data_IF_877537537688
#
_entry.id   IF_877537537688
#
_cell.length_a   1.000
_cell.length_b   1.000
_cell.length_c   1.000
_cell.angle_alpha   90.00
_cell.angle_beta   90.00
_cell.angle_gamma   90.00
#
_symmetry.space_group_name_H-M   'P 1'
#
loop_
_entity.id
_entity.type
_entity.pdbx_description
1 polymer ?
#
# COMPACT_ATOMS: atom_id res chain seq x y z
N UNK A 1 22.71 38.67 37.95
CA UNK A 1 22.47 40.31 37.16
C UNK A 1 21.94 41.53 36.95
N UNK A 2 21.59 42.91 37.13
CA UNK A 2 20.38 43.69 36.58
C UNK A 2 19.50 43.62 35.67
N UNK A 3 18.20 43.45 35.59
CA UNK A 3 17.15 43.93 34.35
C UNK A 3 15.96 44.65 34.50
N UNK A 4 15.70 45.70 34.19
CA UNK A 4 14.59 46.65 34.56
C UNK A 4 13.66 46.42 34.46
N UNK A 5 12.32 46.96 35.19
CA UNK A 5 10.72 47.00 34.89
C UNK A 5 10.47 48.26 34.29
N UNK A 6 9.68 48.33 33.33
CA UNK A 6 9.14 49.63 32.97
C UNK A 6 7.27 49.55 33.58
N UNK A 7 6.83 50.58 33.67
CA UNK A 7 5.61 50.42 34.02
C UNK A 7 4.86 51.09 33.06
N UNK A 8 3.23 50.96 33.51
CA UNK A 8 2.57 51.56 32.61
C UNK A 8 1.50 52.23 34.23
N UNK A 9 0.57 53.14 34.48
CA UNK A 9 0.60 53.32 34.98
C UNK A 9 -1.35 53.10 34.69
N UNK A 10 -2.32 52.85 36.01
CA UNK A 10 -3.25 53.77 36.54
C UNK A 10 -3.83 54.58 35.82
N UNK A 11 -5.27 54.98 36.58
CA UNK A 11 -6.11 54.22 37.25
C UNK A 11 -7.68 54.20 36.98
N UNK A 12 -8.90 54.41 37.42
CA UNK A 12 -9.16 53.42 38.69
C UNK A 12 -10.82 52.57 38.78
N UNK A 13 -11.50 52.06 39.46
CA UNK A 13 -11.59 52.53 40.87
C UNK A 13 -11.90 50.90 41.97
N UNK A 14 -12.76 51.57 42.29
CA UNK A 14 -13.37 50.04 43.72
C UNK A 14 -15.17 51.16 44.19
N UNK A 15 -15.90 50.44 44.73
CA UNK A 15 -16.04 48.99 45.30
C UNK A 15 -17.27 47.64 45.18
N UNK A 16 -17.66 46.87 45.40
CA UNK A 16 -17.00 45.90 46.43
C UNK A 16 -16.84 44.51 46.36
N UNK A 17 -15.88 43.55 47.70
CA UNK A 17 -16.49 42.11 47.81
C UNK A 17 -16.48 41.13 47.27
N UNK A 18 -16.27 39.59 47.46
CA UNK A 18 -14.60 39.33 47.86
C UNK A 18 -14.12 38.36 46.87
N UNK A 19 -12.91 38.14 46.32
CA UNK A 19 -12.27 37.55 46.17
C UNK A 19 -11.61 36.32 47.07
N UNK A 20 -10.77 35.05 46.33
CA UNK A 20 -10.31 34.34 45.22
C UNK A 20 -11.06 32.80 44.99
N UNK A 21 -10.55 32.76 44.08
CA UNK A 21 -9.66 32.15 43.57
C UNK A 21 -9.23 32.45 41.92
N UNK A 22 -8.50 32.76 41.54
CA UNK A 22 -8.16 32.86 40.04
C UNK A 22 -6.81 31.65 40.15
N UNK A 23 -6.80 30.60 39.57
CA UNK A 23 -5.91 30.24 38.96
C UNK A 23 -4.89 30.77 37.48
N UNK A 24 -3.71 31.51 38.39
CA UNK A 24 -3.10 32.34 37.54
C UNK A 24 -1.50 31.30 36.94
N UNK A 25 -1.82 31.10 36.00
CA UNK A 25 -0.87 30.82 35.06
C UNK A 25 0.72 31.08 35.16
N UNK A 26 1.48 31.40 35.60
CA UNK A 26 3.11 31.99 34.99
C UNK A 26 3.77 31.05 34.11
N UNK A 27 4.05 31.96 32.94
CA UNK A 27 4.72 31.09 31.51
C UNK A 27 6.17 31.73 32.82
N UNK A 28 7.12 30.85 32.13
CA UNK A 28 8.68 31.14 32.78
C UNK A 28 9.35 30.37 31.52
N UNK A 29 9.86 31.18 30.11
CA UNK A 29 10.88 30.80 29.29
C UNK A 29 12.38 30.84 29.82
N UNK A 30 12.61 29.74 30.03
CA UNK A 30 14.30 29.54 29.70
C UNK A 30 14.52 29.02 28.75
N UNK A 31 15.69 29.28 28.29
CA UNK A 31 16.74 28.92 27.14
C UNK A 31 16.87 27.51 26.56
N UNK A 32 15.84 26.84 26.64
CA UNK A 32 16.41 24.97 26.34
C UNK A 32 14.59 24.95 26.31
N UNK A 33 13.53 24.69 25.69
CA UNK A 33 12.34 24.23 26.13
C UNK A 33 10.78 24.67 26.42
N UNK A 34 10.02 24.50 26.25
CA UNK A 34 8.59 25.13 26.99
C UNK A 34 7.99 24.00 28.27
N UNK A 35 8.14 24.14 29.42
CA UNK A 35 7.86 23.27 29.97
C UNK A 35 6.60 24.04 31.47
N UNK A 36 5.51 23.85 30.69
CA UNK A 36 3.98 23.66 31.52
C UNK A 36 4.27 23.64 33.10
N UNK A 37 4.51 24.40 34.12
CA UNK A 37 4.13 23.76 35.61
C UNK A 37 3.12 23.99 36.13
N UNK A 38 2.39 23.24 36.37
CA UNK A 38 1.03 23.66 37.59
C UNK A 38 1.33 23.16 38.83
N UNK A 39 1.52 23.95 39.44
CA UNK A 39 2.23 23.97 41.21
C UNK A 39 0.82 24.25 41.91
N UNK A 40 0.28 22.85 42.26
CA UNK A 40 -0.58 22.77 43.75
C UNK A 40 0.23 22.95 44.51
N UNK A 41 0.60 23.98 45.08
CA UNK A 41 1.04 24.12 46.67
C UNK A 41 0.16 24.09 47.41
N UNK A 42 0.16 23.07 48.31
CA UNK A 42 -0.75 23.08 50.16
C UNK A 42 0.14 23.15 51.32
N UNK A 43 -0.05 24.38 51.50
CA UNK A 43 0.66 24.37 53.17
C UNK A 43 -0.38 23.95 54.44
N UNK A 44 0.79 22.65 54.95
CA UNK A 44 0.47 22.53 56.14
C UNK A 44 1.68 22.46 56.87
N UNK A 45 1.65 23.31 57.65
CA UNK A 45 2.59 23.67 58.76
C UNK A 45 2.84 22.71 60.21
N UNK A 46 3.72 22.24 59.86
CA UNK A 46 4.14 21.60 61.13
C UNK A 46 6.06 21.94 61.16
N UNK A 47 6.82 22.64 61.97
CA UNK A 47 7.71 21.99 62.95
C UNK A 47 8.71 21.34 62.77
N UNK A 48 10.21 22.09 63.50
CA UNK A 48 11.23 22.35 62.93
C UNK A 48 11.88 20.58 63.08
N UNK A 49 12.76 20.41 62.13
CA UNK A 49 14.38 19.96 62.75
C UNK A 49 14.76 19.56 61.53
N UNK A 50 15.92 19.74 60.56
CA UNK A 50 16.95 19.51 59.28
C UNK A 50 17.55 17.97 59.24
N UNK A 51 17.73 17.28 58.66
CA UNK A 51 18.52 16.70 57.70
C UNK A 51 18.59 16.28 56.58
N UNK A 52 19.06 15.90 55.69
CA UNK A 52 19.18 15.75 54.16
C UNK A 52 18.75 14.65 53.47
N UNK A 53 17.71 14.84 52.54
CA UNK A 53 17.17 13.85 51.67
C UNK A 53 18.31 13.04 50.75
N UNK A 54 18.20 11.82 51.03
CA UNK A 54 19.19 11.34 50.00
C UNK A 54 18.43 10.77 48.99
N UNK A 55 19.05 10.41 47.78
CA UNK A 55 18.14 9.90 46.61
C UNK A 55 17.92 8.50 46.87
N UNK A 56 16.63 7.93 46.90
CA UNK A 56 17.08 6.73 46.79
C UNK A 56 16.44 5.99 45.18
N UNK A 57 17.01 6.01 44.02
CA UNK A 57 15.81 5.68 43.11
C UNK A 57 15.05 4.66 43.07
N UNK A 58 14.40 4.03 42.91
CA UNK A 58 13.71 3.30 42.91
C UNK A 58 12.10 2.99 43.04
N UNK A 59 11.50 3.69 41.98
CA UNK A 59 9.92 3.01 41.88
C UNK A 59 9.73 3.08 40.29
N UNK A 60 8.52 2.53 39.25
CA UNK A 60 8.14 2.41 38.31
C UNK A 60 7.43 3.87 38.22
N UNK A 61 7.83 4.25 37.46
CA UNK A 61 6.97 5.37 36.57
C UNK A 61 5.95 4.59 35.35
N UNK A 62 4.58 4.59 36.38
CA UNK A 62 3.85 4.07 35.99
C UNK A 62 2.70 4.51 34.51
N UNK A 63 3.06 4.03 32.66
CA UNK A 63 2.13 4.36 32.22
C UNK A 63 1.24 5.39 31.98
N UNK A 64 1.43 6.61 31.58
CA UNK A 64 1.09 7.93 31.15
C UNK A 64 1.71 8.43 29.89
N UNK A 65 1.91 7.43 28.90
CA UNK A 65 2.45 8.21 27.44
C UNK A 65 1.54 7.20 26.36
N UNK A 66 -0.21 7.59 26.28
CA UNK A 66 -0.70 7.07 25.25
C UNK A 66 -0.87 8.15 24.53
N UNK A 67 0.31 7.82 23.77
CA UNK A 67 0.35 8.98 22.83
C UNK A 67 0.88 7.97 21.29
N UNK A 68 0.45 7.31 20.27
CA UNK A 68 0.75 6.39 19.60
C UNK A 68 -0.65 5.79 18.52
N UNK A 69 -1.28 6.46 17.77
CA UNK A 69 -2.24 6.27 16.69
C UNK A 69 -1.67 4.77 16.07
N UNK A 70 -2.34 3.21 17.11
CA UNK A 70 -2.20 1.92 16.61
C UNK A 70 -2.81 1.61 15.55
N UNK A 71 -1.55 0.83 14.80
CA UNK A 71 -1.12 0.24 13.53
C UNK A 71 -2.81 -0.12 13.13
N UNK A 72 -3.57 0.57 12.02
CA UNK A 72 -5.19 -0.26 11.80
C UNK A 72 -5.02 -1.43 11.17
N UNK A 73 -5.86 -2.25 11.21
CA UNK A 73 -6.47 -3.49 10.71
C UNK A 73 -6.74 -3.18 9.49
N UNK A 74 -6.30 -3.53 8.16
CA UNK A 74 -6.76 -3.87 6.76
C UNK A 74 -8.11 -4.17 6.44
N UNK A 75 -9.21 -5.05 7.39
CA UNK A 75 -10.19 -4.95 7.65
C UNK A 75 -11.17 -4.04 8.36
N UNK A 76 -10.11 -2.76 8.76
CA UNK A 76 -10.82 -1.84 10.09
C UNK A 76 -11.41 -0.73 9.14
N UNK A 77 -12.47 -0.25 8.58
CA UNK A 77 -12.85 0.91 7.84
C UNK A 77 -12.23 2.18 7.87
N UNK A 78 -12.07 2.44 9.59
CA UNK A 78 -11.17 3.32 10.11
C UNK A 78 -9.97 3.18 9.94
N UNK A 79 -9.22 2.26 8.98
CA UNK A 79 -7.68 2.32 8.81
C UNK A 79 -7.90 3.08 7.21
N UNK A 80 -8.80 3.38 7.19
CA UNK A 80 -8.90 4.17 5.73
C UNK A 80 -9.20 5.80 5.75
N UNK A 81 -8.86 6.21 4.52
CA UNK A 81 -9.73 7.81 4.01
C UNK A 81 -9.41 7.77 2.32
N UNK A 82 -10.22 8.84 2.30
CA UNK A 82 -9.66 9.74 1.05
C UNK A 82 -8.71 10.73 1.37
N UNK A 83 -7.84 10.35 -0.07
CA UNK A 83 -6.94 11.01 -0.54
C UNK A 83 -6.93 11.55 -1.94
N UNK A 84 -7.90 12.95 -1.91
CA UNK A 84 -8.16 13.84 -2.66
C UNK A 84 -8.90 13.55 -3.61
N UNK A 85 -9.87 12.14 -3.30
CA UNK A 85 -10.89 11.42 -3.76
C UNK A 85 -10.75 10.19 -3.79
N UNK A 86 -9.76 9.96 -4.03
CA UNK A 86 -9.05 8.17 -4.05
C UNK A 86 -9.38 8.04 -2.68
N UNK A 87 -10.24 6.72 -1.85
CA UNK A 87 -10.67 5.95 -1.22
C UNK A 87 -9.24 5.05 -0.81
N UNK A 88 -8.29 5.46 0.23
CA UNK A 88 -6.73 4.17 0.68
C UNK A 88 -6.64 4.15 1.65
N UNK A 89 -6.22 2.99 2.08
CA UNK A 89 -5.82 2.64 3.54
C UNK A 89 -4.26 3.70 3.89
N UNK A 90 -4.58 4.04 5.73
CA UNK A 90 -3.43 4.86 5.66
C UNK A 90 -2.11 4.40 6.15
N UNK A 91 -1.61 3.18 5.33
CA UNK A 91 -0.15 2.44 4.93
C UNK A 91 0.36 3.13 3.89
N UNK A 92 -0.27 4.02 3.11
CA UNK A 92 -0.01 4.93 2.12
C UNK A 92 -0.22 6.16 2.26
N UNK A 93 1.38 6.44 2.38
CA UNK A 93 1.04 8.39 2.62
C UNK A 93 1.06 8.94 1.61
N UNK A 94 -0.14 10.40 2.24
CA UNK A 94 -0.64 11.14 1.45
C UNK A 94 0.01 12.14 0.01
N UNK A 95 1.76 12.48 0.96
CA UNK A 95 2.67 13.31 0.04
C UNK A 95 3.19 11.74 -1.36
N UNK A 96 3.25 11.15 -0.98
CA UNK A 96 3.75 9.63 -1.98
C UNK A 96 2.41 9.44 -2.84
N UNK A 97 1.20 9.62 -2.90
CA UNK A 97 0.47 9.17 -3.51
C UNK A 97 0.02 10.44 -4.47
N UNK A 98 0.23 11.78 -3.98
CA UNK A 98 0.27 12.98 -4.54
C UNK A 98 1.57 12.97 -5.48
N UNK A 99 2.64 12.55 -5.22
CA UNK A 99 3.80 12.56 -6.23
C UNK A 99 3.76 11.62 -7.10
N UNK A 100 3.05 10.66 -7.30
CA UNK A 100 2.52 9.54 -8.16
C UNK A 100 1.33 10.45 -9.03
N UNK A 101 0.27 10.63 -8.23
CA UNK A 101 -0.71 11.66 -9.36
C UNK A 101 0.16 13.12 -10.10
N UNK A 102 1.28 13.40 -9.80
CA UNK A 102 1.82 14.82 -10.01
C UNK A 102 2.90 14.32 -11.30
N UNK A 103 3.46 12.71 -11.26
CA UNK A 103 4.66 12.49 -11.89
C UNK A 103 3.98 12.36 -13.48
N UNK A 104 4.85 12.67 -14.89
CA UNK A 104 4.51 13.02 -15.83
C UNK A 104 5.16 11.45 -16.65
N UNK A 105 4.60 10.28 -17.07
CA UNK A 105 5.06 9.76 -17.74
C UNK A 105 6.41 9.70 -18.85
N UNK A 106 7.24 9.09 -19.27
CA UNK A 106 8.32 9.10 -19.86
C UNK A 106 7.84 8.02 -21.01
N UNK A 107 8.33 8.67 -22.22
CA UNK A 107 8.54 7.60 -23.42
C UNK A 107 8.68 6.11 -23.77
N UNK A 108 9.47 6.11 -22.72
CA UNK A 108 10.57 4.43 -21.79
C UNK A 108 9.82 3.96 -20.95
N UNK A 109 8.73 4.62 -20.60
CA UNK A 109 7.98 3.89 -19.43
C UNK A 109 7.17 2.80 -19.63
N UNK A 110 7.15 1.70 -18.88
CA UNK A 110 6.11 0.74 -19.31
C UNK A 110 5.05 0.83 -17.73
N UNK A 111 4.20 0.79 -18.15
CA UNK A 111 3.24 0.54 -16.36
C UNK A 111 2.83 -0.72 -16.38
N UNK A 112 2.47 -1.77 -15.64
CA UNK A 112 1.60 -2.57 -15.30
C UNK A 112 0.75 -2.21 -14.15
N UNK A 113 -0.61 -2.15 -14.54
CA UNK A 113 -1.87 -1.66 -13.90
C UNK A 113 -2.36 -2.37 -13.76
N UNK A 114 -3.24 -3.04 -12.65
CA UNK A 114 -4.04 -3.86 -12.40
C UNK A 114 -4.55 -3.33 -11.19
N UNK A 115 -5.94 -4.05 -11.20
CA UNK A 115 -6.64 -4.38 -9.47
C UNK A 115 -6.01 -5.43 -8.55
N UNK A 116 -5.56 -4.92 -7.49
CA UNK A 116 -4.73 -6.22 -6.31
C UNK A 116 -5.31 -7.77 -6.98
N UNK A 117 -4.25 -8.63 -6.70
CA UNK A 117 -4.35 -9.86 -7.62
C UNK A 117 -4.98 -10.14 -8.55
N UNK A 118 -4.82 -9.47 -9.43
CA UNK A 118 -5.01 -9.89 -10.96
C UNK A 118 -3.57 -10.64 -11.86
N UNK A 119 -2.61 -10.70 -11.00
CA UNK A 119 -1.51 -11.46 -11.74
C UNK A 119 -0.28 -10.33 -12.10
N UNK A 120 -0.57 -9.47 -11.19
CA UNK A 120 0.75 -8.21 -11.14
C UNK A 120 1.79 -8.73 -11.30
N UNK A 121 2.39 -9.28 -10.13
CA UNK A 121 3.80 -10.18 -9.86
C UNK A 121 4.35 -11.02 -11.12
N UNK A 122 3.59 -11.52 -11.86
CA UNK A 122 3.64 -12.37 -12.77
C UNK A 122 3.84 -12.03 -14.26
N UNK A 123 2.95 -10.77 -14.20
CA UNK A 123 3.20 -9.55 -15.49
C UNK A 123 4.65 -9.16 -15.49
N UNK A 124 4.58 -8.60 -14.75
CA UNK A 124 5.95 -7.86 -14.03
C UNK A 124 6.99 -8.69 -13.92
N UNK A 125 7.33 -10.02 -13.86
CA UNK A 125 8.63 -10.98 -13.49
C UNK A 125 8.59 -11.45 -15.02
N UNK A 126 7.34 -11.97 -16.13
CA UNK A 126 7.43 -11.99 -17.20
C UNK A 126 7.73 -11.10 -18.51
N UNK A 127 7.57 -9.46 -18.09
CA UNK A 127 7.93 -8.65 -18.99
C UNK A 127 9.58 -8.05 -18.35
N UNK A 128 9.54 -8.20 -16.83
CA UNK A 128 11.53 -8.13 -16.78
C UNK A 128 11.81 -8.97 -17.26
N UNK A 129 11.45 -10.42 -17.87
CA UNK A 129 12.31 -11.80 -18.16
C UNK A 129 12.62 -11.27 -19.51
N UNK A 130 11.57 -10.79 -20.63
CA UNK A 130 11.54 -10.41 -21.93
C UNK A 130 12.81 -8.97 -21.88
N UNK A 131 12.74 -7.88 -21.20
CA UNK A 131 13.30 -6.80 -21.25
C UNK A 131 14.91 -6.61 -21.07
N UNK A 132 15.54 -8.13 -20.30
CA UNK A 132 16.39 -8.49 -19.07
C UNK A 132 17.00 -9.78 -20.12
N UNK A 133 16.63 -10.66 -21.41
CA UNK A 133 16.84 -11.39 -22.19
C UNK A 133 16.95 -12.94 -21.27
N UNK A 134 16.35 -13.43 -20.83
CA UNK A 134 15.66 -14.61 -19.99
C UNK A 134 16.86 -14.49 -18.30
N UNK A 135 17.54 -12.99 -18.23
CA UNK A 135 18.14 -12.55 -17.04
C UNK A 135 17.34 -11.88 -15.69
N UNK A 136 15.80 -12.59 -15.04
CA UNK A 136 15.12 -11.40 -14.31
C UNK A 136 15.94 -11.25 -12.98
N UNK A 137 15.39 -10.47 -12.30
CA UNK A 137 15.67 -9.95 -11.13
C UNK A 137 15.87 -11.53 -10.18
N UNK A 138 17.12 -11.82 -9.12
CA UNK A 138 17.13 -12.68 -8.89
C UNK A 138 16.84 -12.74 -7.51
N UNK A 139 16.32 -11.19 -6.62
CA UNK A 139 15.82 -10.96 -5.52
C UNK A 139 14.69 -10.11 -5.32
N UNK A 140 13.92 -10.56 -4.14
CA UNK A 140 12.82 -9.37 -3.88
C UNK A 140 13.06 -8.26 -3.82
N UNK A 141 14.39 -7.98 -4.05
CA UNK A 141 15.08 -6.32 -3.32
C UNK A 141 15.10 -5.65 -5.45
N UNK A 142 15.99 -6.33 -5.75
CA UNK A 142 16.15 -6.23 -7.28
C UNK A 142 15.00 -6.07 -8.12
N UNK A 143 13.76 -6.93 -7.56
CA UNK A 143 12.42 -7.03 -8.48
C UNK A 143 11.82 -5.36 -8.03
N UNK A 144 11.79 -5.53 -6.98
CA UNK A 144 11.13 -4.12 -6.30
C UNK A 144 12.14 -2.49 -6.96
N UNK A 145 13.30 -2.59 -6.87
CA UNK A 145 14.14 -1.66 -7.79
C UNK A 145 13.94 -1.79 -9.37
N UNK A 146 13.88 -2.80 -9.91
CA UNK A 146 13.14 -2.82 -11.01
C UNK A 146 12.07 -2.58 -11.33
N UNK A 147 11.27 -2.86 -10.52
CA UNK A 147 9.90 -2.64 -10.85
C UNK A 147 8.71 -1.76 -9.61
N UNK A 148 8.60 -0.65 -9.03
CA UNK A 148 8.42 -0.26 -8.20
C UNK A 148 7.38 0.15 -7.99
N UNK A 149 6.45 0.22 -6.81
CA UNK A 149 5.58 0.21 -6.28
C UNK A 149 4.95 1.75 -6.33
N UNK A 150 4.13 2.28 -7.35
CA UNK A 150 4.53 3.85 -6.68
C UNK A 150 3.27 4.20 -6.17
N UNK A 151 2.78 3.97 -5.85
CA UNK A 151 2.13 3.92 -4.10
C UNK A 151 2.29 4.30 -2.90
N UNK A 152 3.33 3.55 -3.15
CA UNK A 152 4.46 3.06 -1.47
C UNK A 152 5.64 3.95 -1.66
N UNK A 153 5.69 3.97 -3.21
CA UNK A 153 7.75 4.82 -3.20
C UNK A 153 7.59 5.92 -4.23
N UNK A 154 6.20 6.68 -4.14
CA UNK A 154 6.06 7.84 -4.91
C UNK A 154 6.76 7.55 -6.47
N UNK A 155 7.31 8.96 -6.99
CA UNK A 155 7.32 10.19 -7.87
C UNK A 155 8.75 9.13 -8.19
N UNK A 156 9.53 9.68 -6.61
CA UNK A 156 11.44 9.38 -7.24
C UNK A 156 11.65 8.04 -7.46
N UNK A 157 10.60 6.89 -7.24
CA UNK A 157 11.01 5.45 -7.51
C UNK A 157 10.82 5.21 -8.80
N UNK A 158 10.04 6.14 -9.72
CA UNK A 158 10.14 6.29 -11.10
C UNK A 158 11.26 6.72 -11.88
N UNK A 159 11.82 7.59 -11.01
CA UNK A 159 12.89 8.52 -11.69
C UNK A 159 14.29 7.80 -11.52
N UNK A 160 14.36 7.07 -10.24
CA UNK A 160 15.36 6.28 -9.47
C UNK A 160 15.51 4.94 -9.89
N UNK A 161 14.30 3.89 -10.69
CA UNK A 161 14.54 2.44 -10.59
C UNK A 161 15.76 2.38 -11.98
N UNK A 162 16.15 1.25 -11.86
CA UNK A 162 16.63 0.58 -12.62
C UNK A 162 15.98 0.23 -13.79
N UNK A 163 16.42 0.66 -14.93
CA UNK A 163 16.30 0.28 -16.20
C UNK A 163 16.84 -0.57 -16.84
N UNK A 164 16.22 -1.47 -18.24
CA UNK A 164 14.88 -1.32 -18.38
C UNK A 164 14.13 -1.87 -16.96
N UNK A 165 13.15 -1.44 -17.19
CA UNK A 165 12.06 -1.13 -15.69
C UNK A 165 10.64 -0.94 -16.03
N UNK A 166 10.16 -1.19 -14.87
CA UNK A 166 8.44 -1.36 -14.93
C UNK A 166 7.61 -0.37 -13.83
N UNK A 167 6.73 0.73 -14.76
CA UNK A 167 6.14 0.68 -12.75
C UNK A 167 5.03 0.44 -12.28
N UNK A 168 4.99 -0.18 -11.14
CA UNK A 168 3.50 -1.04 -10.52
C UNK A 168 2.76 0.19 -10.00
N UNK A 169 1.47 0.08 -10.82
CA UNK A 169 0.54 0.22 -10.10
C UNK A 169 -0.98 -0.03 -9.63
N UNK A 170 -1.68 0.16 -8.84
CA UNK A 170 -3.11 -0.82 -8.79
C UNK A 170 -4.14 0.80 -8.76
N UNK A 171 -4.03 1.68 -9.35
CA UNK A 171 -4.76 2.83 -9.45
C UNK A 171 -5.90 2.65 -10.46
N UNK A 172 -7.34 3.21 -10.75
CA UNK A 172 -7.90 3.38 -12.01
C UNK A 172 -7.16 3.89 -13.05
N UNK A 173 -7.53 4.22 -13.84
CA UNK A 173 -7.55 4.82 -15.08
C UNK A 173 -7.11 6.49 -14.86
N UNK A 174 -8.57 7.16 -14.37
CA UNK A 174 -8.52 7.97 -13.90
C UNK A 174 -7.46 8.70 -13.13
N UNK A 175 -6.68 7.90 -12.38
CA UNK A 175 -5.89 8.22 -11.14
C UNK A 175 -4.45 8.02 -11.49
N UNK A 176 -4.28 6.99 -12.69
CA UNK A 176 -3.07 7.09 -13.13
C UNK A 176 -2.42 8.01 -14.21
N UNK A 177 -1.29 8.25 -13.78
CA UNK A 177 -0.15 9.01 -14.68
C UNK A 177 -0.44 8.28 -16.50
N UNK A 178 -1.07 9.18 -17.41
CA UNK A 178 -1.24 9.53 -18.71
C UNK A 178 -0.31 9.92 -19.53
N UNK A 179 0.17 8.87 -20.42
CA UNK A 179 1.03 9.57 -21.73
C UNK A 179 0.73 8.48 -22.98
N UNK A 180 0.28 9.33 -24.08
CA UNK A 180 -0.17 8.80 -25.07
C UNK A 180 1.49 7.66 -25.54
N UNK A 181 2.48 8.39 -25.52
CA UNK A 181 4.09 8.00 -25.22
C UNK A 181 4.20 7.07 -24.60
N UNK A 182 3.68 7.08 -23.13
CA UNK A 182 4.32 5.60 -22.27
C UNK A 182 3.31 4.78 -22.51
N UNK A 183 3.70 2.98 -22.24
CA UNK A 183 2.89 1.82 -22.38
C UNK A 183 2.38 1.72 -21.33
N UNK A 184 0.97 1.22 -21.29
CA UNK A 184 0.43 0.50 -20.25
C UNK A 184 0.07 -1.02 -20.36
N UNK A 185 0.09 -1.74 -19.45
CA UNK A 185 -0.09 -3.22 -19.71
C UNK A 185 -0.95 -3.41 -18.77
N UNK A 186 -2.13 -3.93 -19.04
CA UNK A 186 -3.25 -3.57 -18.28
C UNK A 186 -4.12 -5.80 -18.30
N UNK A 187 -3.85 -5.61 -16.81
CA UNK A 187 -4.20 -7.48 -16.96
C UNK A 187 -5.22 -7.03 -15.63
N UNK A 188 -6.25 -7.86 -15.95
CA UNK A 188 -7.81 -8.09 -14.86
C UNK A 188 -7.77 -9.87 -14.98
N UNK A 189 -8.77 -9.62 -13.95
CA UNK A 189 -8.94 -11.61 -13.74
C UNK A 189 -10.34 -12.15 -13.07
N UNK A 190 -10.83 -13.07 -13.51
CA UNK A 190 -12.17 -13.04 -12.79
C UNK A 190 -12.45 -12.85 -11.69
N UNK A 191 -14.12 -11.66 -10.95
CA UNK A 191 -14.08 -11.50 -9.42
C UNK A 191 -13.85 -12.12 -8.33
N UNK A 192 -14.40 -13.67 -8.81
CA UNK A 192 -14.43 -14.62 -7.71
C UNK A 192 -13.04 -14.61 -7.01
N UNK A 193 -12.01 -15.40 -8.22
CA UNK A 193 -10.72 -15.40 -7.30
C UNK A 193 -10.09 -14.19 -6.76
N UNK A 194 -10.59 -12.95 -7.22
CA UNK A 194 -9.77 -12.08 -7.24
C UNK A 194 -9.83 -11.90 -5.68
N UNK A 195 -11.14 -12.19 -5.35
CA UNK A 195 -11.95 -11.69 -4.12
C UNK A 195 -11.41 -12.50 -3.17
N UNK A 196 -11.48 -14.21 -3.19
CA UNK A 196 -9.94 -14.77 -2.61
C UNK A 196 -8.52 -14.71 -2.20
N UNK A 197 -8.19 -14.57 -3.69
CA UNK A 197 -6.26 -14.43 -3.67
C UNK A 197 -6.29 -12.88 -2.99
N UNK A 198 -7.28 -12.00 -2.78
CA UNK A 198 -7.09 -10.85 -2.25
C UNK A 198 -7.39 -10.63 -0.97
N UNK A 199 -8.58 -11.77 -0.22
CA UNK A 199 -8.17 -12.04 0.88
C UNK A 199 -7.37 -12.69 2.13
N UNK A 200 -6.54 -13.57 1.22
CA UNK A 200 -5.58 -14.32 1.87
C UNK A 200 -4.32 -13.25 1.47
N UNK A 201 -4.18 -12.85 0.80
CA UNK A 201 -2.96 -11.33 0.80
C UNK A 201 -3.40 -10.55 2.03
N UNK A 202 -4.64 -9.64 2.15
CA UNK A 202 -4.84 -8.91 3.47
C UNK A 202 -4.89 -9.63 4.73
N UNK A 203 -5.27 -11.21 4.99
CA UNK A 203 -5.23 -11.74 6.03
C UNK A 203 -3.80 -11.29 6.39
N UNK A 204 -2.49 -11.66 5.96
CA UNK A 204 -0.70 -11.59 6.36
C UNK A 204 -0.57 -10.10 6.67
N UNK A 205 -1.20 -9.33 6.67
CA UNK A 205 -1.68 -7.81 6.94
C UNK A 205 -2.74 -7.55 7.72
N UNK A 206 -3.36 -8.14 8.21
CA UNK A 206 -4.18 -7.93 9.11
C UNK A 206 -3.96 -8.59 10.51
N UNK A 207 -3.37 -7.07 11.68
CA UNK A 207 -3.35 -7.51 12.93
C UNK A 207 -3.62 -8.55 13.81
N UNK A 208 -2.98 -9.26 14.85
CA UNK A 208 -3.90 -10.27 15.47
C UNK A 208 -4.70 -9.63 16.35
N UNK A 209 -4.88 -8.20 16.89
CA UNK A 209 -5.75 -7.21 17.45
C UNK A 209 -7.26 -7.26 16.80
N UNK A 210 -7.18 -7.86 15.44
CA UNK A 210 -8.06 -7.61 14.74
C UNK A 210 -9.05 -8.88 15.12
N UNK A 211 -10.42 -9.06 15.55
CA UNK A 211 -10.90 -10.25 15.87
C UNK A 211 -11.25 -11.02 15.18
N UNK A 212 -12.45 -10.30 13.79
CA UNK A 212 -12.70 -10.99 12.75
C UNK A 212 -11.91 -10.48 11.34
N UNK A 213 -10.92 -11.77 10.73
CA UNK A 213 -9.84 -11.65 10.16
C UNK A 213 -10.53 -12.90 8.98
N UNK A 214 -12.15 -13.20 8.69
CA UNK A 214 -12.64 -13.99 8.34
C UNK A 214 -13.13 -13.45 6.73
N UNK A 215 -13.21 -14.80 5.96
CA UNK A 215 -13.60 -14.14 4.45
C UNK A 215 -14.88 -14.24 4.51
N UNK A 216 -15.80 -14.11 4.86
CA UNK A 216 -17.20 -13.42 4.96
C UNK A 216 -17.26 -11.74 5.55
N UNK A 217 -16.37 -11.40 6.41
CA UNK A 217 -16.00 -10.38 6.41
C UNK A 217 -15.15 -9.47 5.70
N UNK A 218 -14.50 -10.00 4.95
CA UNK A 218 -13.52 -9.84 3.44
C UNK A 218 -14.24 -9.20 2.16
N UNK A 219 -14.97 -10.58 1.96
CA UNK A 219 -16.13 -10.33 0.98
C UNK A 219 -17.10 -9.15 1.25
N UNK A 220 -17.67 -9.06 2.14
CA UNK A 220 -18.30 -7.70 2.47
C UNK A 220 -17.79 -6.58 1.93
N UNK A 221 -16.11 -6.24 2.27
CA UNK A 221 -15.64 -5.19 2.08
C UNK A 221 -15.37 -4.98 0.73
N UNK A 222 -15.13 -6.02 0.06
CA UNK A 222 -14.95 -6.13 -1.76
C UNK A 222 -16.00 -5.75 -2.29
N UNK A 223 -17.11 -6.51 -2.25
CA UNK A 223 -18.79 -6.15 -2.96
C UNK A 223 -18.73 -4.92 -2.72
N UNK A 224 -18.59 -4.14 -1.49
CA UNK A 224 -18.91 -2.74 -1.50
C UNK A 224 -17.86 -1.72 -1.43
N UNK A 225 -16.67 -1.73 -1.82
CA UNK A 225 -15.98 -1.25 -2.34
C UNK A 225 -15.21 -0.10 -1.46
N UNK A 226 -14.79 -0.93 -0.02
CA UNK A 226 -14.44 -0.41 0.93
C UNK A 226 -12.96 -1.07 1.60
N UNK A 227 -12.09 -2.06 0.41
CA UNK A 227 -10.72 -2.04 0.41
C UNK A 227 -10.18 -0.96 -0.18
N UNK A 228 -8.54 -0.53 -0.09
CA UNK A 228 -7.84 0.33 -0.89
C UNK A 228 -8.53 0.54 -2.39
N UNK A 229 -8.15 1.26 -3.35
CA UNK A 229 -8.64 1.46 -4.64
C UNK A 229 -10.32 1.12 -4.72
N UNK A 230 -10.74 1.22 -4.19
CA UNK A 230 -12.10 1.19 -4.12
C UNK A 230 -12.69 -0.05 -4.64
N UNK A 231 -13.76 -0.35 -5.95
CA UNK A 231 -14.87 -0.95 -6.19
C UNK A 231 -13.79 -2.00 -6.90
N UNK A 232 -13.92 -3.33 -7.11
CA UNK A 232 -12.80 -3.77 -8.30
C UNK A 232 -13.52 -3.16 -9.71
N UNK A 233 -14.58 -3.25 -10.21
CA UNK A 233 -15.34 -2.90 -11.20
C UNK A 233 -15.08 -1.22 -11.59
N UNK A 234 -15.34 -0.58 -10.66
CA UNK A 234 -14.80 0.72 -10.91
C UNK A 234 -13.62 1.06 -11.41
N UNK A 235 -12.60 0.42 -11.25
CA UNK A 235 -11.03 -0.32 -11.90
C UNK A 235 -11.09 -0.63 -12.59
N UNK A 236 -12.07 -1.72 -12.96
CA UNK A 236 -11.62 -2.59 -14.16
C UNK A 236 -12.63 -1.84 -15.40
N UNK A 237 -13.57 -1.34 -15.00
CA UNK A 237 -14.48 -0.27 -16.06
C UNK A 237 -13.43 0.76 -16.46
N UNK A 238 -12.86 1.74 -15.65
CA UNK A 238 -12.03 2.39 -16.15
C UNK A 238 -10.91 2.27 -17.21
N UNK A 239 -10.55 1.25 -17.10
CA UNK A 239 -9.30 0.34 -17.68
C UNK A 239 -9.93 -0.05 -18.79
N UNK A 240 -10.96 -0.64 -19.03
CA UNK A 240 -11.05 -1.48 -20.04
C UNK A 240 -12.17 -0.46 -21.09
N UNK A 241 -12.41 0.84 -21.21
CA UNK A 241 -12.61 1.94 -21.73
C UNK A 241 -11.27 2.29 -22.33
N UNK A 242 -10.48 1.83 -22.60
CA UNK A 242 -9.25 2.26 -22.73
C UNK A 242 -8.38 0.98 -23.56
N UNK A 243 -8.62 0.01 -23.44
CA UNK A 243 -8.67 -1.58 -23.80
C UNK A 243 -8.19 -1.42 -25.06
N UNK A 244 -8.43 -0.69 -25.96
CA UNK A 244 -8.28 -0.69 -27.42
C UNK A 244 -7.27 0.42 -28.16
N UNK A 245 -6.87 0.82 -26.65
CA UNK A 245 -5.77 2.20 -27.45
C UNK A 245 -4.49 1.70 -27.62
N UNK A 246 -3.87 2.17 -29.12
CA UNK A 246 -2.49 1.67 -29.13
C UNK A 246 -1.06 1.44 -28.32
N UNK A 247 -1.19 2.54 -26.99
CA UNK A 247 -0.03 2.59 -25.66
C UNK A 247 -1.03 1.47 -24.75
N UNK A 248 -1.82 0.85 -25.15
CA UNK A 248 -2.27 0.22 -24.09
C UNK A 248 -2.29 -1.34 -24.52
N UNK A 249 -2.09 -2.57 -23.63
CA UNK A 249 -2.12 -4.01 -24.01
C UNK A 249 -2.83 -4.47 -22.85
N UNK A 250 -4.56 -4.64 -23.08
CA UNK A 250 -5.23 -5.18 -22.26
C UNK A 250 -5.37 -6.52 -22.41
N UNK A 251 -5.29 -7.57 -21.26
CA UNK A 251 -6.13 -8.89 -20.83
C UNK A 251 -6.24 -9.51 -19.69
N UNK A 252 -6.60 -10.56 -19.82
CA UNK A 252 -7.41 -11.49 -18.77
C UNK A 252 -5.88 -12.78 -18.18
N UNK A 253 -5.93 -12.83 -16.41
CA UNK A 253 -4.67 -13.34 -16.27
C UNK A 253 -5.39 -15.10 -16.93
N UNK A 254 -6.75 -15.36 -17.37
CA UNK A 254 -7.03 -16.54 -17.65
C UNK A 254 -6.42 -16.79 -19.21
N UNK A 255 -6.30 -15.91 -19.71
CA UNK A 255 -6.13 -15.99 -21.25
C UNK A 255 -4.14 -15.88 -21.14
N UNK A 256 -3.97 -15.25 -20.49
CA UNK A 256 -2.26 -15.52 -19.89
C UNK A 256 -2.13 -17.23 -19.81
N UNK A 257 -2.97 -18.06 -18.60
CA UNK A 257 -2.64 -19.13 -17.69
C UNK A 257 -2.91 -20.18 -18.82
N UNK A 258 -3.97 -19.68 -20.14
CA UNK A 258 -4.60 -20.83 -21.00
C UNK A 258 -3.09 -20.91 -22.22
N UNK A 259 -2.17 -19.67 -22.63
CA UNK A 259 -1.76 -20.01 -24.00
C UNK A 259 -0.09 -19.12 -23.01
N UNK A 260 0.46 -19.09 -22.05
CA UNK A 260 1.98 -18.31 -21.86
C UNK A 260 2.79 -18.09 -22.77
N UNK A 261 2.70 -19.00 -23.66
CA UNK A 261 4.00 -18.83 -24.95
C UNK A 261 3.24 -17.65 -25.91
N UNK A 262 2.30 -18.06 -26.27
CA UNK A 262 1.65 -16.70 -26.89
C UNK A 262 1.72 -15.45 -26.20
N UNK A 263 0.95 -15.33 -25.31
CA UNK A 263 1.06 -14.19 -24.50
C UNK A 263 2.50 -12.87 -24.57
N UNK A 264 3.12 -14.04 -23.82
CA UNK A 264 4.81 -14.03 -23.90
C UNK A 264 5.01 -13.19 -25.16
N UNK A 265 4.90 -13.66 -26.32
CA UNK A 265 4.88 -13.23 -27.69
C UNK A 265 4.70 -11.66 -28.18
N UNK A 266 2.97 -11.80 -27.53
CA UNK A 266 2.49 -10.89 -27.90
C UNK A 266 2.49 -9.75 -26.85
N UNK A 267 3.33 -9.51 -25.55
CA UNK A 267 3.93 -8.91 -24.84
C UNK A 267 5.01 -8.12 -24.98
N UNK A 268 6.07 -9.26 -25.17
CA UNK A 268 7.10 -8.74 -26.26
C UNK A 268 6.87 -8.16 -27.69
N UNK A 269 6.11 -8.63 -28.49
CA UNK A 269 5.93 -7.22 -30.00
C UNK A 269 5.11 -5.82 -29.51
N UNK A 270 4.17 -5.94 -28.07
CA UNK A 270 3.93 -4.82 -27.89
C UNK A 270 5.10 -3.64 -26.98
N UNK A 271 5.77 -4.61 -26.49
CA UNK A 271 7.25 -3.37 -25.87
C UNK A 271 8.18 -3.36 -26.86
N UNK A 272 8.15 -3.82 -28.23
CA UNK A 272 8.99 -3.53 -29.18
C UNK A 272 9.14 -4.64 -30.00
N UNK A 273 9.13 -4.78 -30.89
CA UNK A 273 8.94 -5.32 -32.49
C UNK A 273 10.52 -6.43 -32.37
N UNK A 274 11.83 -5.49 -31.42
CA UNK A 274 12.49 -6.41 -32.16
C UNK A 274 12.97 -7.44 -30.69
N UNK A 275 12.15 -7.77 -29.49
CA UNK A 275 11.50 -8.23 -28.08
C UNK A 275 11.02 -9.87 -29.31
N UNK A 276 10.13 -9.28 -29.77
CA UNK A 276 8.91 -10.34 -30.23
C UNK A 276 9.38 -10.97 -31.39
N UNK A 277 10.63 -10.15 -32.43
CA UNK A 277 11.40 -11.25 -33.53
C UNK A 277 12.62 -12.15 -32.90
N UNK A 278 13.22 -11.48 -31.83
CA UNK A 278 14.39 -12.24 -31.15
C UNK A 278 13.58 -13.52 -30.39
N UNK A 279 12.15 -13.49 -29.64
CA UNK A 279 11.81 -14.32 -28.82
C UNK A 279 11.48 -15.67 -29.83
N UNK A 280 10.96 -15.26 -31.00
CA UNK A 280 10.48 -16.27 -32.42
C UNK A 280 12.27 -16.94 -32.71
N UNK A 281 13.03 -15.78 -33.22
CA UNK A 281 14.31 -16.45 -33.70
C UNK A 281 14.85 -17.37 -32.80
N UNK A 282 14.71 -17.37 -31.43
CA UNK A 282 15.36 -18.30 -30.32
C UNK A 282 14.91 -18.69 -29.40
N UNK A 283 14.10 -19.92 -29.56
CA UNK A 283 13.22 -21.12 -28.92
C UNK A 283 13.96 -21.42 -27.59
N UNK A 284 15.37 -21.11 -27.41
CA UNK A 284 15.67 -21.84 -26.60
C UNK A 284 15.68 -20.24 -25.03
N UNK A 285 15.85 -19.07 -25.85
CA UNK A 285 15.63 -18.22 -25.01
C UNK A 285 13.74 -17.69 -24.55
N UNK A 286 13.29 -18.08 -25.59
CA UNK A 286 11.47 -18.43 -25.17
C UNK A 286 11.20 -19.51 -23.84
N UNK A 287 12.08 -20.44 -24.31
CA UNK A 287 12.11 -21.64 -22.75
C UNK A 287 12.68 -20.68 -21.68
N UNK A 288 13.54 -20.88 -21.91
CA UNK A 288 14.09 -19.90 -20.30
C UNK A 288 13.14 -18.93 -19.47
N UNK A 289 12.40 -17.97 -20.33
CA UNK A 289 11.52 -17.38 -20.06
C UNK A 289 10.14 -17.54 -19.41
N UNK A 290 9.74 -18.60 -20.37
CA UNK A 290 8.43 -19.78 -19.64
C UNK A 290 8.94 -20.45 -18.37
N UNK A 291 10.15 -21.06 -18.69
CA UNK A 291 10.71 -21.97 -17.24
C UNK A 291 10.32 -21.11 -16.01
N UNK A 292 11.46 -19.76 -16.45
CA UNK A 292 11.67 -18.87 -15.19
C UNK A 292 10.45 -18.09 -14.23
N UNK A 293 9.23 -18.01 -15.46
CA UNK A 293 7.91 -17.52 -15.08
C UNK A 293 6.88 -18.66 -14.56
N UNK A 294 7.62 -19.82 -14.41
CA UNK A 294 6.78 -21.01 -13.54
C UNK A 294 6.21 -20.97 -12.59
N UNK A 295 5.18 -21.46 -12.35
CA UNK A 295 4.92 -21.07 -10.65
C UNK A 295 6.00 -21.55 -9.47
N UNK A 296 6.65 -22.64 -9.52
CA UNK A 296 7.30 -23.18 -8.63
C UNK A 296 8.77 -22.21 -8.63
N UNK A 297 9.26 -21.77 -9.79
CA UNK A 297 10.34 -21.02 -9.78
C UNK A 297 10.40 -19.56 -9.28
N UNK A 298 9.38 -19.14 -9.66
CA UNK A 298 8.52 -17.83 -9.03
C UNK A 298 8.23 -17.76 -7.66
N UNK A 299 7.71 -18.97 -6.53
CA UNK A 299 7.69 -19.35 -5.31
C UNK A 299 9.17 -19.23 -4.46
N UNK A 300 9.68 -19.99 -5.15
CA UNK A 300 11.30 -19.66 -5.09
C UNK A 300 12.02 -18.27 -4.64
N UNK A 301 11.99 -17.29 -5.87
CA UNK A 301 11.94 -16.09 -5.68
C UNK A 301 11.41 -14.50 -4.65
N UNK A 302 9.65 -15.46 -4.79
CA UNK A 302 9.07 -14.10 -4.01
C UNK A 302 8.91 -14.71 -2.26
N UNK A 303 8.82 -16.20 -2.13
CA UNK A 303 7.99 -16.74 -1.00
C UNK A 303 9.00 -16.18 0.42
N UNK A 304 10.44 -16.47 0.21
CA UNK A 304 11.18 -16.98 1.36
C UNK A 304 11.47 -15.11 1.88
N UNK A 305 11.22 -14.37 0.67
CA UNK A 305 12.48 -12.80 0.68
C UNK A 305 11.23 -11.75 0.72
N UNK A 306 9.59 -12.04 0.72
CA UNK A 306 9.19 -10.42 0.61
C UNK A 306 8.83 -9.89 2.12
N UNK A 307 8.96 -10.97 3.37
CA UNK A 307 9.22 -10.31 4.67
C UNK A 307 10.34 -9.52 5.30
N UNK A 308 11.30 -9.30 3.95
CA UNK A 308 12.42 -8.64 4.86
C UNK A 308 12.66 -7.14 3.60
N UNK A 309 12.08 -7.42 2.19
CA UNK A 309 11.92 -6.33 1.17
C UNK A 309 11.80 -4.70 1.76
N UNK A 310 10.87 -4.10 3.51
CA UNK A 310 10.91 -3.27 3.82
C UNK A 310 12.09 -2.76 4.44
N UNK A 311 12.52 -3.92 5.36
CA UNK A 311 14.05 -3.83 5.75
C UNK A 311 15.04 -3.23 4.83
N UNK A 312 15.09 -3.93 3.84
CA UNK A 312 16.16 -3.98 2.65
C UNK A 312 15.98 -2.98 1.98
N UNK A 313 15.11 -2.41 1.14
CA UNK A 313 14.67 -0.77 0.61
C UNK A 313 15.15 0.35 1.83
N UNK A 314 14.74 0.00 3.14
CA UNK A 314 15.37 0.89 4.24
C UNK A 314 16.70 0.92 4.54
N UNK A 315 17.60 -0.20 4.43
CA UNK A 315 18.97 -0.17 4.40
C UNK A 315 19.73 0.35 2.79
N UNK A 316 18.71 0.51 1.63
CA UNK A 316 19.41 1.38 0.74
C UNK A 316 20.93 2.01 0.95
N UNK A 317 21.85 2.32 0.25
CA UNK A 317 22.67 2.92 0.11
C UNK A 317 22.08 4.10 -0.02
N UNK A 318 22.53 5.33 0.44
CA UNK A 318 22.56 6.60 0.32
C UNK A 318 21.65 7.28 -1.14
N UNK A 319 22.41 6.91 -1.88
CA UNK A 319 22.23 6.84 -3.58
C UNK A 319 21.15 6.25 -4.05
N UNK A 320 20.76 5.51 -3.91
CA UNK A 320 19.56 4.79 -3.72
C UNK A 320 18.05 4.75 -3.12
N UNK A 321 18.56 4.95 -2.10
CA UNK A 321 17.79 5.66 -1.05
C UNK A 321 16.64 6.25 -1.22
N UNK A 322 15.04 6.30 -0.69
CA UNK A 322 13.86 6.82 -1.33
C UNK A 322 13.09 7.68 -0.04
N UNK A 323 13.22 8.94 0.28
CA UNK A 323 12.72 9.35 0.89
C UNK A 323 10.90 9.18 1.11
N UNK A 324 10.37 8.64 0.46
CA UNK A 324 9.18 7.98 0.02
C UNK A 324 9.05 6.48 0.99
N UNK A 325 9.98 6.18 1.12
CA UNK A 325 10.15 4.55 1.89
C UNK A 325 10.53 4.94 3.71
N UNK A 326 11.46 6.19 3.50
CA UNK A 326 12.04 6.47 5.13
C UNK A 326 10.45 6.50 6.30
N UNK A 327 9.23 7.22 5.43
CA UNK A 327 7.99 7.43 6.72
C UNK A 327 7.48 5.58 7.10
N UNK A 328 8.04 4.31 5.86
CA UNK A 328 7.80 3.11 6.82
C UNK A 328 8.68 2.68 7.70
N UNK A 329 9.49 3.68 8.18
CA UNK A 329 10.30 3.52 9.21
C UNK A 329 9.82 3.62 10.99
N UNK A 330 8.41 4.60 10.72
CA UNK A 330 7.55 4.40 11.77
C UNK A 330 5.92 3.54 12.05
N UNK A 331 6.39 2.81 11.39
CA UNK A 331 5.40 1.34 10.88
C UNK A 331 5.49 1.04 12.99
N UNK A 332 4.93 1.23 13.27
CA UNK A 332 4.59 0.00 14.36
C UNK A 332 4.60 -1.28 14.05
N UNK A 333 5.23 -2.49 14.69
CA UNK A 333 4.58 -3.87 13.88
C UNK A 333 3.38 -4.26 15.33
N UNK A 334 2.42 -4.54 15.09
CA UNK A 334 1.47 -4.77 16.19
C UNK A 334 1.63 -5.72 17.07
N UNK A 335 1.59 -5.47 18.13
CA UNK A 335 0.77 -6.06 19.31
C UNK A 335 0.36 -7.76 19.02
N UNK A 336 1.34 -8.50 19.21
CA UNK A 336 0.99 -9.74 18.67
C UNK A 336 1.14 -10.30 17.52
N UNK A 337 1.75 -9.16 16.43
CA UNK A 337 1.92 -9.47 15.09
C UNK A 337 0.64 -9.95 14.47
N UNK A 338 0.43 -10.11 13.16
CA UNK A 338 -0.16 -10.35 11.96
C UNK A 338 -0.84 -11.64 12.05
N UNK A 339 -2.46 -11.96 11.37
CA UNK A 339 -2.76 -13.27 11.44
C UNK A 339 -2.17 -13.88 10.18
N UNK A 340 -2.01 -15.44 10.64
CA UNK A 340 -1.28 -16.13 9.88
C UNK A 340 -2.37 -16.45 8.27
N UNK A 341 -1.43 -15.95 7.40
CA UNK A 341 -1.77 -16.57 6.09
C UNK A 341 -0.56 -17.04 4.83
N UNK A 342 -1.72 -17.27 3.71
CA UNK A 342 -0.64 -18.20 2.72
C UNK A 342 0.55 -17.88 2.46
N UNK A 343 1.22 -18.44 1.63
CA UNK A 343 2.13 -17.77 0.67
C UNK A 343 2.16 -16.73 -0.13
N UNK A 344 2.94 -15.99 -0.20
CA UNK A 344 2.76 -14.49 -1.19
C UNK A 344 2.33 -15.11 -2.71
N UNK A 345 3.66 -16.30 -3.32
CA UNK A 345 2.76 -16.89 -4.25
C UNK A 345 1.78 -18.04 -3.98
N UNK A 346 0.52 -18.24 -3.54
CA UNK A 346 -0.24 -19.30 -3.76
C UNK A 346 -0.51 -20.58 -4.20
N UNK A 347 -2.01 -20.50 -5.11
CA UNK A 347 -1.92 -21.85 -6.02
C UNK A 347 -1.72 -21.18 -7.25
N UNK A 348 -2.00 -20.30 -7.85
CA UNK A 348 -1.68 -19.64 -9.35
C UNK A 348 -2.75 -20.74 -10.17
N UNK A 349 -4.00 -20.67 -9.21
CA UNK A 349 -5.11 -21.91 -9.82
C UNK A 349 -6.31 -20.69 -10.44
N UNK A 350 -7.40 -20.86 -10.99
CA UNK A 350 -8.57 -20.65 -11.42
C UNK A 350 -9.77 -21.69 -11.24
N UNK A 351 -10.48 -20.79 -10.72
CA UNK A 351 -11.61 -21.52 -9.79
C UNK A 351 -11.16 -21.86 -8.73
N UNK A 352 -10.60 -21.21 -7.60
CA UNK A 352 -10.27 -21.36 -6.73
C UNK A 352 -10.98 -21.45 -5.54
N UNK A 353 -11.86 -20.01 -6.09
CA UNK A 353 -13.21 -19.19 -5.44
C UNK A 353 -14.68 -20.51 -5.36
N UNK A 354 -14.91 -21.46 -5.66
CA UNK A 354 -15.81 -22.97 -5.53
C UNK A 354 -15.63 -23.09 -3.91
N UNK A 355 -14.38 -23.42 -3.65
CA UNK A 355 -14.02 -23.87 -2.07
C UNK A 355 -14.20 -22.85 -1.11
N UNK A 356 -14.22 -21.71 -1.84
CA UNK A 356 -14.59 -20.34 -0.49
C UNK A 356 -15.91 -19.76 -0.03
N UNK A 357 -16.58 -19.66 -1.52
CA UNK A 357 -17.52 -18.84 -1.32
C UNK A 357 -18.90 -19.82 -0.67
N UNK A 358 -20.20 -19.25 -0.12
CA UNK A 358 -20.98 -19.65 0.22
C UNK A 358 -21.97 -19.31 -0.95
N UNK A 359 -23.23 -20.60 -0.51
CA UNK A 359 -24.26 -19.90 -2.02
C UNK A 359 -25.08 -18.53 -1.82
N UNK A 360 -24.98 -17.90 -0.32
CA UNK A 360 -25.17 -16.57 0.01
C UNK A 360 -24.21 -15.63 -0.58
N UNK A 361 -23.50 -15.82 -0.21
CA UNK A 361 -22.23 -15.00 -0.99
C UNK A 361 -22.22 -15.06 -2.53
N UNK A 362 -22.36 -16.27 -3.21
CA UNK A 362 -22.36 -16.34 -4.25
C UNK A 362 -23.74 -15.38 -5.07
N UNK A 363 -25.17 -15.10 -4.71
CA UNK A 363 -26.12 -14.55 -4.62
C UNK A 363 -25.57 -13.06 -4.57
N UNK A 364 -25.01 -12.94 -3.32
CA UNK A 364 -24.17 -11.15 -3.39
C UNK A 364 -23.32 -10.68 -4.03
N UNK A 365 -22.79 -12.03 -4.88
CA UNK A 365 -21.73 -11.73 -5.90
C UNK A 365 -22.48 -10.96 -7.27
N UNK A 366 -23.50 -12.52 -7.36
CA UNK A 366 -23.78 -11.93 -8.99
C UNK A 366 -24.99 -10.71 -8.69
N UNK A 367 -25.64 -10.49 -7.80
CA UNK A 367 -25.72 -8.94 -7.55
C UNK A 367 -25.32 -7.76 -7.81
N UNK A 368 -24.08 -8.01 -6.87
CA UNK A 368 -22.94 -6.76 -7.21
C UNK A 368 -22.27 -7.04 -8.37
N UNK A 369 -22.11 -7.96 -9.15
CA UNK A 369 -21.34 -7.59 -10.89
C UNK A 369 -22.60 -7.23 -11.24
N UNK A 370 -23.90 -8.24 -11.63
CA UNK A 370 -25.02 -7.36 -12.69
C UNK A 370 -24.90 -5.61 -12.25
N UNK A 371 -24.84 -5.28 -11.06
CA UNK A 371 -25.34 -3.79 -10.85
C UNK A 371 -24.09 -2.76 -11.33
N UNK A 372 -23.16 -3.64 -10.91
CA UNK A 372 -21.87 -2.54 -11.53
C UNK A 372 -21.36 -2.94 -13.22
N UNK A 373 -21.96 -3.86 -13.64
CA UNK A 373 -21.41 -4.06 -15.27
C UNK A 373 -22.97 -3.82 -16.05
N UNK A 374 -23.50 -3.40 -15.49
CA UNK A 374 -25.17 -2.81 -16.58
C UNK A 374 -24.51 -1.62 -17.19
N UNK A 375 -25.57 -2.29 -18.61
CA UNK A 375 -25.11 -1.37 -19.77
C UNK A 375 -23.57 -1.68 -20.45
N UNK A 376 -22.80 -2.52 -19.82
CA UNK A 376 -21.24 -2.95 -20.72
C UNK A 376 -21.12 -3.95 -21.00
N UNK A 377 -20.30 -4.77 -21.91
CA UNK A 377 -19.95 -5.84 -22.15
C UNK A 377 -18.69 -6.74 -21.22
N UNK A 378 -18.27 -6.29 -20.50
CA UNK A 378 -16.86 -6.17 -19.43
C UNK A 378 -16.92 -7.89 -19.15
N UNK A 379 -18.14 -8.51 -18.91
CA UNK A 379 -18.35 -9.60 -18.18
C UNK A 379 -17.54 -10.25 -19.35
N UNK A 380 -18.01 -10.14 -20.79
CA UNK A 380 -17.73 -11.39 -21.79
C UNK A 380 -16.39 -11.60 -22.09
N UNK A 381 -15.35 -10.95 -21.16
CA UNK A 381 -14.26 -11.13 -21.09
C UNK A 381 -13.92 -12.77 -20.43
N UNK A 382 -15.16 -13.60 -19.78
CA UNK A 382 -15.02 -15.01 -18.98
C UNK A 382 -16.41 -15.24 -19.35
N UNK A 383 -16.62 -15.03 -20.89
CA UNK A 383 -18.08 -15.73 -21.04
C UNK A 383 -18.17 -16.91 -21.56
N UNK A 384 -17.13 -17.49 -21.93
CA UNK A 384 -16.07 -18.94 -22.20
C UNK A 384 -16.10 -19.96 -20.68
N UNK A 385 -16.05 -18.98 -19.69
CA UNK A 385 -16.14 -19.38 -18.16
C UNK A 385 -17.37 -19.95 -17.70
N UNK A 386 -17.52 -21.13 -16.90
CA UNK A 386 -18.68 -21.59 -15.76
C UNK A 386 -18.52 -20.45 -14.73
N UNK A 387 -18.94 -18.87 -14.78
CA UNK A 387 -18.85 -18.35 -13.67
C UNK A 387 -20.35 -18.50 -12.97
N UNK A 388 -20.74 -18.41 -11.78
CA UNK A 388 -22.09 -18.13 -11.64
C UNK A 388 -23.39 -17.11 -11.23
#
# INVERSE_FOLDING_TARGET
>A
MNAKVCSIMGDSALPTAPSPVFGGSIVICLHSGVHLFTLNARLEDSGCFGRSLRWNSTQKAGSLFLKGVRNKSTMDIKAYRYVDGLWMHKIFHEDTLRSLFSYTPRPDDVFIATYPKCGTTWTQYLVLNILRKGEPPKTALDFCLASPFLEMMGAEAAEKMVRPGLLKVHLPFQWTPYSANAKYICVTRNPYDVCVSFYYHMKGFTPKSEKDASFARFHELFINGKLSWGDYFDHLLSWYEHRDSENVLFFTYEKLKEDTANWVLKIADFLGEEYGEELRKDSALLRKILDNCSLENMKGVFNDKMGTLIKDLLNLPAEKALKSVEVLRERDIPIGGYHDSENFIRKGAIGDWRAHFTPDQIEKTKSWIKKKTEGSDVMNLWGDMDLP
#
